data_IF_221304569080
#
_entry.id   IF_221304569080
#
_cell.length_a   1.000
_cell.length_b   1.000
_cell.length_c   1.000
_cell.angle_alpha   90.00
_cell.angle_beta   90.00
_cell.angle_gamma   90.00
#
_symmetry.space_group_name_H-M   'P 1'
#
loop_
_entity.id
_entity.type
_entity.pdbx_description
1 polymer ?
#
# COMPACT_ATOMS: atom_id res chain seq x y z
N UNK A 1 12.00 11.70 2.66
CA UNK A 1 11.24 11.75 3.77
C UNK A 1 12.12 11.00 4.79
N UNK A 2 12.22 11.37 5.89
CA UNK A 2 13.17 10.62 7.17
C UNK A 2 12.76 9.39 6.99
N UNK A 3 14.27 8.25 7.40
CA UNK A 3 13.67 6.78 7.42
C UNK A 3 12.66 6.51 8.41
N UNK A 4 12.04 7.12 10.02
CA UNK A 4 11.05 6.78 10.86
C UNK A 4 9.99 6.75 10.09
N UNK A 5 9.96 8.13 9.48
CA UNK A 5 8.43 7.74 8.78
C UNK A 5 8.34 6.56 7.77
N UNK A 6 9.42 6.38 6.44
CA UNK A 6 9.58 5.40 5.63
C UNK A 6 9.11 4.27 6.52
N UNK A 7 9.65 3.91 7.61
CA UNK A 7 9.40 2.51 8.22
C UNK A 7 7.81 2.55 9.03
N UNK A 8 7.60 3.65 9.42
CA UNK A 8 6.55 3.79 9.72
C UNK A 8 5.39 3.70 9.16
N UNK A 9 5.37 4.25 7.84
CA UNK A 9 4.53 4.10 6.64
C UNK A 9 4.27 2.62 6.01
N UNK A 10 5.32 2.00 5.74
CA UNK A 10 5.67 0.34 5.35
C UNK A 10 5.00 -0.57 6.08
N UNK A 11 5.03 0.10 7.86
CA UNK A 11 3.98 -1.13 8.78
C UNK A 11 2.93 -0.95 8.75
N UNK A 12 2.16 0.58 8.62
CA UNK A 12 0.72 1.07 8.63
C UNK A 12 0.64 0.36 7.32
N UNK A 13 1.02 0.02 6.27
CA UNK A 13 0.50 -0.57 5.06
C UNK A 13 0.50 -1.60 5.22
N UNK A 14 1.29 -2.48 6.13
CA UNK A 14 0.54 -3.64 6.29
C UNK A 14 -0.82 -4.40 6.48
N UNK A 15 -1.39 -3.37 7.26
CA UNK A 15 -2.85 -3.57 7.38
C UNK A 15 -4.19 -3.70 5.85
N UNK A 16 -3.71 -2.36 5.51
CA UNK A 16 -4.96 -2.82 4.49
C UNK A 16 -4.18 -3.69 3.31
N UNK A 17 -3.23 -4.48 3.81
CA UNK A 17 -2.47 -5.39 2.64
C UNK A 17 -3.23 -6.59 2.90
N UNK A 18 -3.18 -7.07 4.12
CA UNK A 18 -3.79 -8.64 4.75
C UNK A 18 -5.03 -7.87 4.96
N UNK A 19 -5.68 -7.26 5.22
CA UNK A 19 -7.09 -6.96 5.75
C UNK A 19 -8.11 -7.20 4.18
N UNK A 20 -7.35 -6.60 3.63
CA UNK A 20 -8.06 -6.33 1.86
C UNK A 20 -7.48 -7.83 1.60
N UNK A 21 -6.67 -8.67 1.21
CA UNK A 21 -6.52 -9.33 1.15
C UNK A 21 -7.22 -10.43 1.17
N UNK A 22 -7.37 -10.86 3.16
CA UNK A 22 -8.32 -11.59 3.75
C UNK A 22 -9.85 -11.21 3.45
N UNK A 23 -10.30 -9.78 3.10
CA UNK A 23 -11.64 -9.77 2.75
C UNK A 23 -11.78 -10.20 0.91
N UNK A 24 -11.22 -10.25 0.25
CA UNK A 24 -11.07 -10.79 -1.44
C UNK A 24 -11.19 -12.16 -0.83
N UNK A 25 -10.60 -12.78 -0.09
CA UNK A 25 -10.35 -14.29 0.07
C UNK A 25 -11.51 -14.58 0.45
N UNK A 26 -12.16 -14.22 1.58
CA UNK A 26 -13.31 -14.62 2.16
C UNK A 26 -14.38 -13.93 1.01
N UNK A 27 -14.24 -13.41 -0.61
CA UNK A 27 -15.66 -12.88 -0.71
C UNK A 27 -15.54 -13.60 -2.08
N UNK A 28 -14.44 -14.06 -2.63
CA UNK A 28 -13.62 -14.76 -4.26
C UNK A 28 -13.20 -16.10 -3.73
N UNK A 29 -12.74 -16.51 -2.94
CA UNK A 29 -12.34 -17.74 -2.49
C UNK A 29 -10.96 -17.67 -3.84
N UNK A 30 -10.37 -16.87 -4.31
CA UNK A 30 -9.52 -17.15 -5.41
C UNK A 30 -8.62 -16.30 -5.14
N UNK A 31 -7.21 -17.01 -5.88
CA UNK A 31 -6.22 -16.03 -5.75
C UNK A 31 -5.56 -15.02 -7.05
N UNK A 32 -6.69 -14.80 -8.03
CA UNK A 32 -6.89 -14.18 -8.91
C UNK A 32 -7.34 -12.50 -8.62
N UNK A 33 -8.13 -12.81 -7.64
CA UNK A 33 -8.23 -11.61 -6.70
C UNK A 33 -7.70 -10.83 -5.62
N UNK A 34 -6.83 -11.47 -5.23
CA UNK A 34 -5.73 -11.24 -4.08
C UNK A 34 -4.48 -10.83 -4.48
N UNK A 35 -3.84 -11.55 -5.59
CA UNK A 35 -2.75 -10.93 -5.77
C UNK A 35 -2.48 -9.60 -6.98
N UNK A 36 -3.67 -8.79 -7.49
CA UNK A 36 -3.93 -7.74 -7.92
C UNK A 36 -3.57 -6.72 -6.80
N UNK A 37 -4.88 -6.98 -5.90
CA UNK A 37 -5.02 -6.02 -4.24
C UNK A 37 -3.46 -6.19 -3.78
N UNK A 38 -2.26 -7.37 -3.80
CA UNK A 38 -1.26 -6.74 -2.62
C UNK A 38 -0.46 -6.11 -3.59
N UNK A 39 -0.36 -5.82 -5.45
CA UNK A 39 0.02 -5.39 -6.19
C UNK A 39 -0.25 -3.75 -6.33
N UNK A 40 -1.40 -3.62 -6.07
CA UNK A 40 -2.08 -2.13 -5.62
C UNK A 40 -1.04 -1.71 -4.61
N UNK A 41 -1.22 -1.99 -3.23
CA UNK A 41 -1.13 -1.64 -1.84
C UNK A 41 0.40 -1.68 -1.92
N UNK A 42 1.28 -2.82 -2.76
CA UNK A 42 2.61 -2.59 -2.50
C UNK A 42 3.18 -0.98 -3.79
N UNK A 43 2.26 -1.21 -4.83
CA UNK A 43 2.68 -0.16 -5.72
C UNK A 43 2.47 1.52 -5.01
N UNK A 44 1.05 1.46 -4.00
CA UNK A 44 0.91 2.64 -3.54
C UNK A 44 1.97 3.13 -2.48
N UNK A 45 2.24 2.08 -1.59
CA UNK A 45 3.34 1.96 -0.51
C UNK A 45 4.65 2.69 -1.36
N UNK A 46 5.12 2.14 -2.14
CA UNK A 46 6.40 2.59 -2.52
C UNK A 46 5.87 3.92 -3.54
N UNK A 47 4.47 4.58 -4.10
CA UNK A 47 4.63 6.04 -4.59
C UNK A 47 4.53 7.01 -2.92
N UNK A 48 3.77 6.46 -1.86
CA UNK A 48 4.23 7.38 -0.71
C UNK A 48 5.48 7.22 -0.51
N UNK A 49 6.21 6.17 -0.36
CA UNK A 49 7.86 6.33 0.11
C UNK A 49 8.33 7.65 -0.46
N UNK A 50 8.30 7.28 -2.10
CA UNK A 50 9.34 7.74 -2.78
C UNK A 50 8.96 9.30 -3.05
N UNK A 51 7.78 10.12 -2.39
CA UNK A 51 7.10 11.16 -2.21
C UNK A 51 6.62 11.28 -4.33
N UNK A 52 6.03 10.63 -4.60
CA UNK A 52 5.10 10.76 -5.69
C UNK A 52 4.06 11.57 -5.75
N UNK A 53 3.58 11.84 -4.33
CA UNK A 53 2.39 12.58 -4.32
C UNK A 53 3.05 13.94 -3.66
N UNK A 54 4.31 14.42 -3.31
CA UNK A 54 4.56 15.14 -2.83
C UNK A 54 3.92 16.66 -3.33
N UNK A 55 3.03 17.69 -3.43
CA UNK A 55 2.40 18.90 -4.01
C UNK A 55 4.27 18.68 -4.94
N UNK A 56 3.78 20.19 -6.09
CA UNK A 56 4.81 21.23 -6.19
C UNK A 56 4.56 22.15 -5.34
N UNK A 57 5.86 22.68 -4.75
CA UNK A 57 5.82 23.93 -4.17
C UNK A 57 5.42 25.17 -4.99
N UNK A 58 3.95 26.14 -4.32
CA UNK A 58 3.73 27.04 -5.02
C UNK A 58 5.01 28.01 -4.44
N UNK A 59 5.43 28.55 -5.53
CA UNK A 59 6.16 29.81 -5.12
C UNK A 59 5.78 31.14 -5.19
#
# INVERSE_FOLDING_TARGET
MDLPRKIGIAIVMIVPAFVGAGALWALFHNWIAVIPWLLVISGLTGAIITGKFSKPSAS
#
